data_IF_854402245338
#
_entry.id   IF_854402245338
#
_cell.length_a   1.000
_cell.length_b   1.000
_cell.length_c   1.000
_cell.angle_alpha   90.00
_cell.angle_beta   90.00
_cell.angle_gamma   90.00
#
_symmetry.space_group_name_H-M   'P 1'
#
loop_
_entity.id
_entity.type
_entity.pdbx_description
1 polymer ?
#
# COMPACT_ATOMS: atom_id res chain seq x y z
N UNK A 1 58.75 -34.85 -0.88
CA UNK A 1 57.66 -35.72 -0.71
C UNK A 1 57.29 -36.71 -1.90
N UNK A 2 57.29 -37.96 -1.48
CA UNK A 2 57.33 -38.79 -3.03
C UNK A 2 56.44 -38.70 -3.97
N UNK A 3 56.23 -39.50 -4.95
CA UNK A 3 55.01 -39.58 -5.87
C UNK A 3 53.92 -39.87 -5.16
N UNK A 4 54.31 -40.86 -4.10
CA UNK A 4 53.02 -41.83 -3.55
C UNK A 4 52.32 -40.62 -2.57
N UNK A 5 52.86 -39.51 -1.79
CA UNK A 5 51.99 -38.80 -1.05
C UNK A 5 51.34 -37.71 -1.87
N UNK A 6 51.91 -37.19 -2.93
CA UNK A 6 51.33 -36.11 -4.21
C UNK A 6 50.19 -37.79 -4.63
N UNK A 7 50.09 -38.52 -4.45
CA UNK A 7 48.83 -39.31 -5.29
C UNK A 7 47.64 -39.54 -4.53
N UNK A 8 48.36 -39.88 -2.86
CA UNK A 8 47.10 -39.67 -1.52
C UNK A 8 46.77 -38.36 -1.42
N UNK A 9 47.52 -37.04 -1.67
CA UNK A 9 46.92 -36.06 -1.50
C UNK A 9 46.04 -35.22 -2.38
N UNK A 10 46.21 -35.58 -3.89
CA UNK A 10 45.26 -35.35 -4.86
C UNK A 10 43.77 -36.30 -4.54
N UNK A 11 44.04 -37.37 -4.34
CA UNK A 11 43.17 -38.42 -3.97
C UNK A 11 42.03 -37.84 -3.02
N UNK A 12 42.79 -37.61 -1.58
CA UNK A 12 41.84 -36.98 -0.61
C UNK A 12 41.12 -35.20 -0.83
N UNK A 13 42.01 -34.66 -2.11
CA UNK A 13 41.21 -33.19 -2.40
C UNK A 13 40.25 -33.62 -3.54
N UNK A 14 40.57 -34.73 -4.25
CA UNK A 14 39.15 -35.22 -5.27
C UNK A 14 37.93 -35.61 -4.73
N UNK A 15 38.28 -35.84 -3.19
CA UNK A 15 37.37 -36.63 -2.65
C UNK A 15 36.58 -35.69 -1.70
N UNK A 16 37.46 -34.79 -1.43
CA UNK A 16 36.83 -33.33 -0.27
C UNK A 16 35.77 -32.80 -1.67
N UNK A 17 36.57 -32.43 -2.91
CA UNK A 17 35.79 -31.77 -3.63
C UNK A 17 34.55 -32.36 -4.08
N UNK A 18 34.30 -33.88 -4.45
CA UNK A 18 32.90 -34.47 -4.59
C UNK A 18 32.23 -34.45 -3.28
N UNK A 19 32.49 -34.60 -1.94
CA UNK A 19 31.99 -34.77 -0.64
C UNK A 19 31.29 -33.22 -0.36
N UNK A 20 31.61 -32.05 -1.36
CA UNK A 20 31.14 -30.39 -1.06
C UNK A 20 30.88 -30.20 -2.06
N UNK A 21 31.42 -30.75 -3.61
CA UNK A 21 30.89 -29.86 -4.89
C UNK A 21 29.77 -30.95 -5.11
N UNK A 22 29.22 -32.01 -4.94
CA UNK A 22 28.24 -32.74 -5.83
C UNK A 22 27.00 -32.33 -4.38
N UNK A 23 26.78 -32.04 -3.41
CA UNK A 23 25.94 -31.36 -2.95
C UNK A 23 25.72 -29.82 -2.91
N UNK A 24 26.34 -29.12 -3.17
CA UNK A 24 26.65 -27.75 -3.65
C UNK A 24 25.56 -27.77 -5.18
N UNK A 25 26.33 -29.05 -6.16
CA UNK A 25 25.77 -28.88 -7.53
C UNK A 25 24.26 -28.97 -6.96
N UNK A 26 23.73 -30.04 -6.69
CA UNK A 26 22.43 -31.00 -6.77
C UNK A 26 21.57 -30.04 -5.85
N UNK A 27 22.16 -28.97 -4.95
CA UNK A 27 21.61 -28.05 -4.00
C UNK A 27 21.51 -26.92 -5.39
N UNK A 28 22.11 -26.12 -5.59
CA UNK A 28 21.85 -25.45 -6.93
C UNK A 28 20.87 -25.93 -8.01
N UNK A 29 21.05 -26.73 -8.66
CA UNK A 29 20.05 -27.51 -9.42
C UNK A 29 18.46 -28.00 -8.86
N UNK A 30 18.65 -28.02 -7.85
CA UNK A 30 17.04 -28.09 -6.94
C UNK A 30 16.56 -26.66 -6.72
N UNK A 31 17.40 -25.50 -6.62
CA UNK A 31 17.18 -24.34 -6.55
C UNK A 31 16.52 -23.69 -8.13
N UNK A 32 17.43 -24.13 -8.77
CA UNK A 32 16.81 -23.85 -10.41
C UNK A 32 15.80 -24.38 -11.09
N UNK A 33 15.92 -25.71 -10.61
CA UNK A 33 14.72 -25.89 -11.17
C UNK A 33 12.79 -25.71 -10.49
N UNK A 34 13.56 -25.14 -8.95
CA UNK A 34 12.29 -24.52 -8.32
C UNK A 34 12.34 -23.18 -8.70
N UNK A 35 13.46 -22.13 -9.29
CA UNK A 35 12.63 -21.27 -9.70
C UNK A 35 12.21 -21.07 -11.23
N UNK A 36 12.38 -21.62 -11.57
CA UNK A 36 12.38 -22.28 -12.83
C UNK A 36 10.24 -22.51 -12.80
N UNK A 37 10.36 -23.40 -11.70
CA UNK A 37 8.78 -23.41 -11.42
C UNK A 37 7.86 -22.74 -10.81
N UNK A 38 8.32 -21.90 -10.50
CA UNK A 38 8.09 -20.89 -10.31
C UNK A 38 7.52 -19.42 -11.49
N UNK A 39 8.11 -19.43 -12.18
CA UNK A 39 8.04 -18.58 -13.48
C UNK A 39 6.56 -18.76 -13.87
N UNK A 40 6.03 -17.71 -14.36
CA UNK A 40 4.22 -17.54 -15.09
C UNK A 40 4.47 -18.50 -16.12
N UNK A 41 3.28 -19.54 -16.24
CA UNK A 41 2.35 -19.78 -17.38
C UNK A 41 2.11 -19.15 -18.66
N UNK A 42 2.81 -18.07 -19.32
CA UNK A 42 2.20 -17.46 -20.15
C UNK A 42 1.05 -18.02 -21.70
N UNK A 43 1.41 -19.08 -21.72
CA UNK A 43 1.19 -20.05 -23.05
C UNK A 43 0.00 -20.94 -22.66
N UNK A 44 -0.85 -21.12 -23.72
CA UNK A 44 -1.70 -22.80 -23.47
C UNK A 44 -3.26 -22.07 -23.12
N UNK A 45 -4.24 -22.91 -22.63
CA UNK A 45 -5.23 -22.69 -22.27
C UNK A 45 -5.42 -23.29 -20.92
N UNK A 46 -6.24 -22.85 -19.96
CA UNK A 46 -6.47 -23.03 -18.56
C UNK A 46 -8.18 -23.08 -18.71
N UNK A 47 -8.77 -23.95 -18.30
CA UNK A 47 -10.34 -23.93 -17.41
C UNK A 47 -10.24 -23.56 -16.20
N UNK A 48 -10.91 -22.32 -16.53
CA UNK A 48 -11.44 -21.97 -14.77
C UNK A 48 -12.93 -21.44 -14.64
N UNK A 49 -13.27 -21.54 -13.39
CA UNK A 49 -14.56 -21.61 -12.86
C UNK A 49 -14.60 -19.78 -12.82
N UNK A 50 -16.13 -19.35 -12.72
CA UNK A 50 -16.71 -18.19 -12.66
C UNK A 50 -16.23 -16.95 -13.56
N UNK A 51 -15.73 -17.44 -15.14
CA UNK A 51 -15.97 -17.35 -16.23
C UNK A 51 -17.08 -17.40 -16.82
N UNK A 52 -17.91 -16.09 -17.23
CA UNK A 52 -19.26 -16.33 -18.52
C UNK A 52 -19.05 -16.61 -19.32
N UNK A 53 -17.49 -16.46 -20.35
CA UNK A 53 -17.28 -16.75 -21.72
C UNK A 53 -15.90 -17.24 -21.56
N UNK A 54 -15.23 -17.27 -23.16
CA UNK A 54 -14.14 -17.52 -23.19
C UNK A 54 -13.04 -16.13 -23.06
N UNK A 55 -11.41 -16.02 -22.67
CA UNK A 55 -10.90 -14.66 -22.44
C UNK A 55 -9.86 -14.88 -23.23
N UNK A 56 -9.57 -14.64 -24.17
CA UNK A 56 -7.88 -14.38 -25.08
C UNK A 56 -7.33 -13.86 -24.16
N UNK A 57 -5.98 -13.83 -23.78
CA UNK A 57 -5.44 -13.09 -23.56
C UNK A 57 -3.55 -13.06 -24.08
N UNK A 58 -3.37 -11.85 -24.71
CA UNK A 58 -2.22 -11.96 -25.51
C UNK A 58 -1.42 -11.14 -24.87
N UNK A 59 0.09 -11.84 -24.50
CA UNK A 59 1.14 -10.47 -24.24
C UNK A 59 2.37 -10.03 -25.34
N UNK A 60 2.19 -8.90 -25.94
CA UNK A 60 3.42 -8.38 -26.63
C UNK A 60 4.69 -8.14 -25.92
N UNK A 61 5.71 -8.34 -26.68
CA UNK A 61 7.21 -8.35 -26.72
C UNK A 61 7.44 -7.70 -25.22
N UNK A 62 7.11 -6.76 -24.17
CA UNK A 62 7.51 -5.90 -22.97
C UNK A 62 6.17 -6.94 -22.39
N UNK A 63 5.78 -7.87 -22.26
CA UNK A 63 4.72 -9.00 -22.09
C UNK A 63 3.49 -8.13 -20.83
N UNK A 64 3.08 -6.97 -21.92
CA UNK A 64 1.91 -6.23 -21.27
C UNK A 64 0.59 -7.37 -22.23
N UNK A 65 -0.52 -7.53 -20.98
CA UNK A 65 -1.12 -8.29 -21.34
C UNK A 65 -2.44 -7.41 -22.06
N UNK A 66 -2.68 -7.67 -23.61
CA UNK A 66 -4.08 -7.77 -23.81
C UNK A 66 -4.93 -8.61 -23.72
N UNK A 67 -6.31 -8.23 -22.66
CA UNK A 67 -7.08 -9.04 -22.76
C UNK A 67 -8.92 -8.78 -23.40
N UNK A 68 -8.69 -9.97 -24.28
CA UNK A 68 -10.18 -9.90 -24.91
C UNK A 68 -11.42 -10.78 -24.43
N UNK A 69 -12.57 -10.27 -24.06
CA UNK A 69 -13.57 -10.69 -23.59
C UNK A 69 -14.79 -10.48 -23.79
N UNK A 70 -15.98 -11.50 -23.73
CA UNK A 70 -16.82 -11.26 -23.92
C UNK A 70 -17.84 -9.84 -22.83
N UNK A 71 -17.64 -9.51 -21.74
CA UNK A 71 -18.16 -8.86 -20.70
C UNK A 71 -17.49 -8.32 -20.09
N UNK A 72 -17.10 -7.11 -19.40
CA UNK A 72 -16.16 -6.03 -18.90
C UNK A 72 -16.12 -7.08 -17.43
N UNK A 73 -16.62 -8.01 -16.98
CA UNK A 73 -16.76 -8.77 -15.67
C UNK A 73 -15.87 -9.70 -16.13
N UNK A 74 -15.53 -10.29 -17.35
CA UNK A 74 -14.39 -11.16 -17.90
C UNK A 74 -13.65 -10.81 -17.87
N UNK A 75 -13.34 -9.24 -18.23
CA UNK A 75 -12.29 -9.09 -18.38
C UNK A 75 -11.42 -8.59 -17.12
N UNK A 76 -12.37 -7.99 -16.38
CA UNK A 76 -11.90 -7.70 -14.74
C UNK A 76 -10.89 -9.23 -14.01
N UNK A 77 -12.15 -10.21 -14.60
CA UNK A 77 -11.70 -11.63 -13.71
C UNK A 77 -10.20 -11.48 -14.24
N UNK A 78 -9.92 -11.85 -15.83
CA UNK A 78 -9.04 -12.08 -16.13
C UNK A 78 -7.67 -10.86 -15.87
N UNK A 79 -7.90 -9.56 -15.62
CA UNK A 79 -6.86 -8.88 -14.98
C UNK A 79 -6.43 -9.36 -13.65
N UNK A 80 -7.10 -9.85 -13.31
CA UNK A 80 -7.08 -10.20 -11.12
C UNK A 80 -6.46 -11.98 -11.34
N UNK A 81 -6.48 -12.38 -12.42
CA UNK A 81 -6.10 -13.29 -12.58
C UNK A 81 -4.57 -13.08 -13.11
N UNK A 82 -3.97 -12.18 -14.24
CA UNK A 82 -2.70 -11.95 -14.83
C UNK A 82 -2.08 -10.98 -13.57
N UNK A 83 -2.31 -10.22 -12.73
CA UNK A 83 -2.13 -9.50 -11.82
C UNK A 83 -1.49 -10.42 -10.79
N UNK A 84 -2.17 -11.53 -9.80
CA UNK A 84 -1.76 -12.35 -9.38
C UNK A 84 -0.56 -13.63 -10.29
N UNK A 85 -0.90 -13.78 -11.32
CA UNK A 85 0.80 -14.48 -11.86
C UNK A 85 1.92 -13.96 -12.01
N UNK A 86 1.67 -12.21 -12.08
CA UNK A 86 2.99 -11.78 -12.53
C UNK A 86 3.05 -11.07 -11.18
N UNK A 87 2.56 -10.40 -10.23
CA UNK A 87 2.63 -9.49 -9.07
C UNK A 87 1.95 -10.04 -7.51
N UNK A 88 1.77 -11.49 -7.66
CA UNK A 88 1.21 -12.11 -6.31
C UNK A 88 1.72 -11.35 -4.46
N UNK A 89 3.09 -11.50 -4.44
CA UNK A 89 3.65 -11.13 -3.50
C UNK A 89 4.18 -9.96 -3.25
N UNK A 90 3.51 -8.34 -4.77
CA UNK A 90 3.29 -7.38 -4.11
C UNK A 90 2.02 -7.04 -3.70
N UNK A 91 1.33 -7.90 -4.16
CA UNK A 91 -0.33 -7.99 -3.96
C UNK A 91 -0.30 -8.24 -2.12
N UNK A 92 0.12 -9.45 -1.81
CA UNK A 92 -0.08 -9.57 -0.65
C UNK A 92 0.87 -8.50 0.66
N UNK A 93 1.88 -8.00 0.04
CA UNK A 93 2.57 -7.49 0.84
C UNK A 93 1.59 -6.10 1.30
N UNK A 94 1.19 -5.33 -0.03
CA UNK A 94 0.52 -4.58 -0.17
C UNK A 94 -0.81 -4.47 0.84
N UNK A 95 -1.60 -5.79 0.27
CA UNK A 95 -2.74 -5.83 1.63
C UNK A 95 -2.69 -5.72 2.77
N UNK A 96 -1.46 -6.46 3.41
CA UNK A 96 -1.35 -6.74 4.74
C UNK A 96 -0.55 -5.47 5.44
N UNK A 97 -0.04 -4.53 4.50
CA UNK A 97 0.36 -3.92 5.17
C UNK A 97 -0.59 -3.01 5.46
N UNK A 98 -1.48 -2.51 4.24
CA UNK A 98 -3.28 -1.72 4.69
C UNK A 98 -4.00 -2.16 5.64
N UNK A 99 -3.72 -3.59 6.17
CA UNK A 99 -4.64 -4.48 6.89
C UNK A 99 -3.69 -4.23 8.16
N UNK A 100 -2.54 -4.14 8.08
CA UNK A 100 -1.95 -3.75 9.63
C UNK A 100 -1.96 -5.28 9.72
N UNK A 101 -1.35 -6.17 8.83
CA UNK A 101 -0.80 -7.43 9.10
C UNK A 101 0.60 -8.54 8.69
N UNK A 102 1.47 -7.44 8.38
CA UNK A 102 2.90 -7.62 8.16
C UNK A 102 3.26 -8.19 9.14
N UNK A 103 3.33 -8.05 10.60
CA UNK A 103 4.14 -9.22 11.66
C UNK A 103 3.72 -10.44 11.44
N UNK A 104 2.61 -10.75 11.31
CA UNK A 104 1.92 -12.22 10.90
C UNK A 104 2.97 -12.90 10.06
N UNK A 105 3.56 -12.02 8.72
CA UNK A 105 4.18 -12.45 8.11
C UNK A 105 5.74 -12.54 8.22
N UNK A 106 6.54 -11.54 8.85
CA UNK A 106 7.99 -11.37 8.88
C UNK A 106 8.35 -11.55 10.56
N UNK A 107 7.35 -11.48 11.44
CA UNK A 107 7.51 -11.19 12.83
C UNK A 107 7.50 -9.33 13.65
N UNK A 108 8.47 -9.81 14.31
CA UNK A 108 8.82 -8.47 14.89
C UNK A 108 8.97 -6.92 14.15
N UNK A 109 9.98 -7.47 12.92
CA UNK A 109 9.93 -6.17 12.36
C UNK A 109 8.91 -5.81 11.65
N UNK A 110 7.83 -6.00 11.43
CA UNK A 110 6.25 -5.99 10.66
C UNK A 110 5.34 -5.06 12.21
N UNK A 111 5.72 -4.60 13.22
CA UNK A 111 4.92 -4.47 14.25
C UNK A 111 4.51 -2.97 14.28
N UNK A 112 5.81 -1.83 13.71
CA UNK A 112 5.84 -0.95 13.94
C UNK A 112 4.73 -0.45 12.93
N UNK A 113 5.23 -0.91 11.45
CA UNK A 113 3.72 -0.41 10.68
C UNK A 113 2.61 -1.25 10.86
N UNK A 114 2.20 -2.12 11.48
CA UNK A 114 0.82 -3.26 12.08
C UNK A 114 0.25 -1.70 13.18
N UNK A 115 0.66 -1.72 13.84
CA UNK A 115 0.36 -0.86 14.73
C UNK A 115 0.32 0.72 14.25
N UNK A 116 0.72 1.50 13.29
CA UNK A 116 0.72 2.72 12.92
C UNK A 116 -0.83 2.45 11.97
N UNK A 117 -0.55 1.42 10.77
CA UNK A 117 -1.84 1.27 10.12
C UNK A 117 -3.12 0.77 10.85
N UNK A 118 -3.31 0.07 11.77
CA UNK A 118 -4.03 -0.45 12.95
C UNK A 118 -4.79 1.24 13.54
N UNK A 119 -3.92 1.87 14.27
CA UNK A 119 -4.04 2.92 14.76
C UNK A 119 -5.23 4.16 13.62
N UNK A 120 -4.46 3.91 12.15
CA UNK A 120 -5.18 4.97 10.75
C UNK A 120 -6.72 4.16 10.78
N UNK A 121 -6.75 2.83 10.86
CA UNK A 121 -8.11 1.98 10.84
C UNK A 121 -8.34 1.95 9.08
N UNK A 122 -7.19 1.95 8.49
CA UNK A 122 -7.20 2.05 6.89
C UNK A 122 -8.26 1.00 6.59
N UNK A 123 -8.05 -0.18 6.54
CA UNK A 123 -8.53 -1.28 6.37
C UNK A 123 -10.20 -2.01 7.09
N UNK A 124 -10.66 -1.09 8.44
CA UNK A 124 -11.48 -0.99 8.20
C UNK A 124 -12.70 0.08 7.98
N UNK A 125 -11.99 0.89 7.48
CA UNK A 125 -12.72 2.22 6.33
C UNK A 125 -12.77 1.40 4.82
N UNK A 126 -11.96 0.55 4.61
CA UNK A 126 -12.03 -0.03 3.22
C UNK A 126 -13.51 -1.04 3.58
N UNK A 127 -13.36 -1.69 4.62
CA UNK A 127 -14.88 -2.62 4.90
C UNK A 127 -15.97 -1.96 4.70
N UNK A 128 -16.38 -0.77 5.34
CA UNK A 128 -17.19 0.30 5.48
C UNK A 128 -17.92 0.45 3.74
N UNK A 129 -16.76 1.28 3.14
CA UNK A 129 -16.77 1.69 2.03
C UNK A 129 -17.04 0.78 0.63
N UNK A 130 -16.54 -0.76 1.52
CA UNK A 130 -17.09 -2.04 0.58
C UNK A 130 -18.70 -2.34 0.41
N UNK A 131 -19.04 -2.05 1.61
CA UNK A 131 -20.77 -2.15 2.03
C UNK A 131 -21.32 -0.42 0.86
N UNK A 132 -20.64 -0.03 0.92
CA UNK A 132 -21.49 1.23 0.11
C UNK A 132 -21.02 1.31 -1.57
N UNK A 133 -20.72 0.32 -2.00
CA UNK A 133 -20.20 0.25 -3.60
C UNK A 133 -21.49 0.76 -4.46
N UNK A 134 -21.31 1.17 -5.95
CA UNK A 134 -22.49 0.68 -6.46
C UNK A 134 -22.39 -0.45 -7.02
N UNK A 135 -23.66 -0.90 -7.36
CA UNK A 135 -23.62 -2.34 -8.24
C UNK A 135 -22.66 -2.84 -9.51
N UNK A 136 -22.23 -2.30 -10.05
CA UNK A 136 -21.42 -1.81 -11.50
C UNK A 136 -19.52 -1.97 -10.54
N UNK A 137 -19.97 -1.12 -9.84
CA UNK A 137 -18.24 -1.30 -9.06
C UNK A 137 -17.92 -2.64 -7.82
N UNK A 138 -18.88 -2.88 -7.60
CA UNK A 138 -18.93 -4.18 -6.72
C UNK A 138 -18.53 -5.50 -7.37
N UNK A 139 -19.54 -5.94 -8.65
CA UNK A 139 -19.54 -6.85 -9.65
C UNK A 139 -17.97 -6.50 -10.33
N UNK A 140 -17.59 -5.25 -10.60
CA UNK A 140 -15.95 -5.15 -11.32
C UNK A 140 -14.88 -5.83 -10.02
N UNK A 141 -14.79 -5.24 -8.79
CA UNK A 141 -13.96 -5.83 -7.72
C UNK A 141 -14.44 -7.44 -7.31
N UNK A 142 -15.19 -7.80 -7.33
CA UNK A 142 -15.68 -9.18 -7.34
C UNK A 142 -15.30 -10.06 -8.24
N UNK A 143 -15.28 -9.55 -9.74
CA UNK A 143 -14.89 -10.36 -10.72
C UNK A 143 -13.53 -10.57 -10.48
N UNK A 144 -12.95 -9.40 -10.24
CA UNK A 144 -11.25 -9.09 -10.22
C UNK A 144 -10.81 -9.79 -8.94
N UNK A 145 -11.31 -10.11 -7.59
CA UNK A 145 -11.01 -10.86 -6.92
C UNK A 145 -11.03 -12.18 -7.42
N UNK A 146 -12.32 -13.00 -7.86
CA UNK A 146 -12.45 -14.06 -7.89
C UNK A 146 -11.38 -14.80 -9.01
N UNK A 147 -10.62 -13.83 -10.42
CA UNK A 147 -9.62 -14.00 -10.99
C UNK A 147 -8.45 -14.08 -10.23
N UNK A 148 -7.90 -13.56 -9.05
CA UNK A 148 -7.26 -13.87 -8.52
C UNK A 148 -6.99 -15.42 -7.27
N UNK A 149 -8.23 -15.48 -6.53
CA UNK A 149 -8.47 -16.64 -6.04
C UNK A 149 -8.62 -18.07 -7.14
N UNK A 150 -8.95 -17.82 -8.75
CA UNK A 150 -8.89 -18.64 -9.65
C UNK A 150 -7.58 -18.77 -9.92
N UNK A 151 -6.66 -18.55 -9.90
CA UNK A 151 -5.27 -18.19 -9.54
C UNK A 151 -4.62 -19.04 -8.71
N UNK A 152 -5.38 -18.60 -7.60
CA UNK A 152 -4.27 -19.09 -6.08
C UNK A 152 -4.36 -20.64 -5.86
N UNK A 153 -5.98 -21.11 -6.62
CA UNK A 153 -5.81 -21.90 -6.54
C UNK A 153 -6.01 -23.18 -7.51
N UNK A 154 -5.73 -22.74 -8.49
CA UNK A 154 -4.69 -23.17 -9.93
C UNK A 154 -3.37 -23.22 -9.94
N UNK A 155 -2.71 -22.11 -9.40
CA UNK A 155 -1.43 -21.63 -9.53
C UNK A 155 -0.54 -22.26 -8.05
N UNK A 156 -1.24 -22.81 -7.02
CA UNK A 156 -0.48 -23.21 -6.29
C UNK A 156 1.15 -23.63 -5.75
N UNK A 157 1.24 -23.96 -7.42
CA UNK A 157 2.83 -25.64 -7.64
C UNK A 157 3.49 -24.38 -7.72
N UNK A 158 3.47 -22.88 -7.97
CA UNK A 158 4.27 -21.59 -8.53
C UNK A 158 4.03 -21.17 -7.43
N UNK A 159 3.57 -20.14 -6.24
CA UNK A 159 4.24 -19.45 -5.35
C UNK A 159 5.37 -19.07 -5.38
N UNK A 160 5.35 -17.61 -5.40
CA UNK A 160 6.44 -16.60 -5.58
C UNK A 160 6.97 -17.22 -4.11
N UNK A 161 8.65 -17.19 -4.72
CA UNK A 161 10.33 -17.60 -3.67
C UNK A 161 9.49 -17.11 -2.11
N UNK A 162 9.15 -15.68 -2.02
CA UNK A 162 8.59 -15.33 -0.37
C UNK A 162 7.54 -16.25 0.12
N UNK A 163 6.75 -16.71 -0.45
CA UNK A 163 5.75 -17.60 0.71
C UNK A 163 6.46 -19.01 1.11
N UNK A 164 6.80 -19.00 0.21
CA UNK A 164 8.40 -20.75 0.52
C UNK A 164 9.19 -19.99 1.60
N UNK A 165 10.18 -19.16 2.18
CA UNK A 165 10.98 -18.69 2.70
C UNK A 165 10.23 -17.58 3.90
N UNK A 166 9.07 -17.76 3.80
CA UNK A 166 8.47 -17.33 4.92
C UNK A 166 7.40 -18.20 5.27
N UNK A 167 7.38 -19.42 4.82
CA UNK A 167 6.55 -20.16 5.03
C UNK A 167 5.08 -19.84 5.28
N UNK A 168 4.72 -19.07 4.41
CA UNK A 168 2.95 -18.47 4.70
C UNK A 168 2.19 -18.62 3.33
N UNK A 169 0.82 -18.94 3.78
CA UNK A 169 -0.12 -19.46 2.85
C UNK A 169 -1.20 -18.33 2.14
N UNK A 170 -1.08 -18.16 1.10
CA UNK A 170 -1.95 -16.55 0.78
C UNK A 170 -3.64 -16.81 0.88
N UNK A 171 -3.80 -16.27 1.44
CA UNK A 171 -5.63 -15.79 1.80
C UNK A 171 -6.33 -15.54 0.37
N UNK A 172 -7.13 -15.64 0.53
CA UNK A 172 -7.97 -15.63 -1.18
C UNK A 172 -8.36 -14.02 -1.02
N UNK A 173 -7.90 -13.33 -2.12
CA UNK A 173 -8.06 -11.96 -1.97
C UNK A 173 -9.97 -11.38 -1.69
N UNK A 174 -9.90 -10.58 -0.95
CA UNK A 174 -11.49 -9.88 -1.27
C UNK A 174 -11.19 -8.59 -1.20
N UNK A 175 -12.84 -8.39 -1.98
CA UNK A 175 -13.29 -6.68 -2.55
C UNK A 175 -12.52 -5.68 -1.56
N UNK A 176 -12.49 -5.88 -0.31
CA UNK A 176 -11.80 -4.83 0.72
C UNK A 176 -10.28 -4.90 0.59
N UNK A 177 -9.17 -6.04 -0.03
CA UNK A 177 -8.02 -5.79 -0.24
C UNK A 177 -7.80 -4.98 -1.34
N UNK A 178 -8.71 -4.33 -2.37
CA UNK A 178 -8.69 -4.14 -3.61
C UNK A 178 -8.78 -2.32 -3.11
N UNK A 179 -9.61 -2.13 -1.94
CA UNK A 179 -10.15 -0.91 -2.04
C UNK A 179 -9.36 -0.16 -0.63
N UNK A 180 -8.45 -1.23 0.46
CA UNK A 180 -7.38 -0.70 1.20
C UNK A 180 -5.90 -0.07 0.22
N UNK A 181 -5.90 -0.95 -1.31
CA UNK A 181 -4.82 -0.19 -1.96
C UNK A 181 -5.38 1.42 -2.06
N UNK A 182 -6.62 1.69 -2.75
CA UNK A 182 -6.99 2.73 -2.86
C UNK A 182 -6.74 3.57 -1.53
N UNK A 183 -7.12 3.45 -0.06
CA UNK A 183 -6.68 4.08 0.85
C UNK A 183 -5.42 4.24 1.13
N UNK A 184 -4.43 3.35 1.00
CA UNK A 184 -3.05 3.47 0.73
C UNK A 184 -2.77 4.03 -0.25
N UNK A 185 -2.99 4.58 -1.07
CA UNK A 185 -2.70 5.56 -1.88
C UNK A 185 -3.24 7.11 -1.89
N UNK A 186 -4.45 7.04 -1.37
CA UNK A 186 -4.91 8.24 -0.72
C UNK A 186 -3.74 9.19 0.16
N UNK A 187 -3.31 7.87 0.85
CA UNK A 187 -2.81 8.54 2.10
C UNK A 187 -1.07 8.77 1.84
N UNK A 188 -0.23 8.58 1.00
CA UNK A 188 0.89 8.75 0.20
C UNK A 188 0.85 9.91 -0.16
N UNK A 189 -0.27 10.13 -1.10
CA UNK A 189 -0.69 11.32 -2.06
C UNK A 189 -0.86 12.81 -1.22
N UNK A 190 -0.78 12.53 -0.05
CA UNK A 190 -1.80 13.67 0.75
C UNK A 190 -0.28 14.00 1.66
N UNK A 191 0.53 15.28 1.55
CA UNK A 191 1.34 15.65 2.27
C UNK A 191 1.21 16.78 3.28
N UNK A 192 -0.14 17.40 3.69
CA UNK A 192 -0.28 18.34 4.55
C UNK A 192 0.17 17.92 6.10
N UNK A 193 -0.27 16.83 6.09
CA UNK A 193 -0.05 16.71 7.69
C UNK A 193 1.74 16.41 8.28
N UNK A 194 1.88 15.69 7.44
CA UNK A 194 3.77 15.95 7.21
C UNK A 194 4.30 17.64 7.32
N UNK A 195 3.42 18.01 6.31
CA UNK A 195 4.15 19.66 6.32
C UNK A 195 3.69 20.18 7.48
N UNK A 196 2.67 19.98 8.24
CA UNK A 196 2.46 20.73 9.59
C UNK A 196 3.47 19.91 10.62
N UNK A 197 3.87 19.04 11.08
CA UNK A 197 4.49 18.32 11.82
C UNK A 197 5.94 19.00 11.62
N UNK A 198 6.82 18.84 10.27
CA UNK A 198 7.48 19.66 10.08
C UNK A 198 8.00 21.04 10.29
N UNK A 199 6.81 21.97 9.85
CA UNK A 199 6.70 23.37 10.20
C UNK A 199 6.50 23.24 11.96
N UNK A 200 5.86 22.45 12.75
CA UNK A 200 5.80 22.93 14.26
C UNK A 200 6.92 22.24 14.99
N UNK A 201 7.72 21.28 14.40
CA UNK A 201 9.12 21.06 14.91
C UNK A 201 9.96 22.17 14.67
N UNK A 202 10.00 22.70 13.32
CA UNK A 202 10.97 24.02 12.61
C UNK A 202 10.55 25.22 13.90
N UNK A 203 9.74 25.71 14.00
CA UNK A 203 9.23 26.47 14.85
C UNK A 203 10.02 26.65 16.31
N UNK A 204 10.08 25.07 16.64
CA UNK A 204 11.10 24.92 17.83
C UNK A 204 11.99 25.29 17.81
N UNK A 205 13.04 25.55 16.79
CA UNK A 205 14.88 25.80 16.72
C UNK A 205 15.22 27.22 15.76
N UNK A 206 13.79 27.69 15.07
CA UNK A 206 14.11 28.45 14.00
C UNK A 206 12.97 29.75 14.49
N UNK A 207 13.51 30.89 13.93
CA UNK A 207 11.99 32.11 14.28
C UNK A 207 11.38 32.18 13.26
N UNK A 208 10.38 32.12 13.81
CA UNK A 208 8.58 32.45 13.12
C UNK A 208 8.43 32.77 11.57
N UNK A 209 9.17 34.13 11.42
CA UNK A 209 9.14 34.68 10.31
C UNK A 209 10.00 34.25 9.32
N UNK A 210 11.34 33.07 9.56
CA UNK A 210 11.81 32.14 8.97
C UNK A 210 11.47 31.36 9.03
N UNK A 211 10.39 30.36 9.30
CA UNK A 211 9.75 29.31 9.07
C UNK A 211 8.48 29.97 8.02
N UNK A 212 8.36 31.17 8.24
CA UNK A 212 7.38 31.72 7.34
C UNK A 212 7.46 32.18 5.63
N UNK A 213 9.05 32.29 6.09
CA UNK A 213 9.68 32.44 4.34
C UNK A 213 9.83 30.92 3.56
N UNK A 214 9.48 29.87 4.41
CA UNK A 214 9.34 28.70 3.73
C UNK A 214 7.92 28.01 3.47
N UNK A 215 7.00 28.47 4.37
CA UNK A 215 5.64 28.20 3.66
C UNK A 215 4.81 29.59 4.43
N UNK A 216 4.93 30.53 3.21
CA UNK A 216 4.10 31.92 3.08
C UNK A 216 2.59 31.07 3.47
N UNK A 217 2.67 32.08 4.55
CA UNK A 217 0.75 31.83 5.49
C UNK A 217 -0.39 32.15 4.21
N UNK A 218 -1.64 31.43 4.53
CA UNK A 218 -2.67 31.74 4.29
C UNK A 218 -3.10 32.63 4.46
N UNK A 219 -4.16 33.56 3.63
CA UNK A 219 -5.18 34.70 3.78
C UNK A 219 -5.04 35.14 5.57
N UNK A 220 -4.67 36.16 5.91
CA UNK A 220 -5.32 36.47 7.18
C UNK A 220 -6.41 35.85 8.04
N UNK A 221 -7.44 35.37 7.20
CA UNK A 221 -8.77 34.80 7.43
C UNK A 221 -8.94 33.57 7.43
N UNK A 222 -7.91 33.03 6.55
CA UNK A 222 -7.99 31.30 6.45
C UNK A 222 -7.88 30.55 7.58
N UNK A 223 -8.88 29.50 8.16
CA UNK A 223 -8.71 29.16 9.58
C UNK A 223 -7.65 27.83 9.79
N UNK A 224 -6.79 28.85 10.26
CA UNK A 224 -5.86 27.94 11.20
C UNK A 224 -6.23 27.17 12.13
N UNK A 225 -6.08 25.88 12.43
CA UNK A 225 -6.02 24.90 13.64
C UNK A 225 -5.22 24.81 14.00
N UNK A 226 -3.91 26.16 14.08
CA UNK A 226 -3.44 25.54 15.68
C UNK A 226 -2.54 26.81 16.16
N UNK A 227 -2.73 27.41 17.37
CA UNK A 227 -1.38 27.88 18.48
C UNK A 227 -0.73 26.65 19.06
N UNK A 228 -0.05 25.79 17.56
CA UNK A 228 0.50 24.40 17.50
C UNK A 228 1.89 25.03 18.40
N UNK A 229 2.71 25.89 18.20
CA UNK A 229 4.05 25.86 19.07
C UNK A 229 3.92 25.84 20.39
N UNK A 230 2.79 26.20 21.02
CA UNK A 230 3.07 26.01 22.81
C UNK A 230 1.80 24.55 22.98
N UNK A 231 1.04 24.37 22.00
CA UNK A 231 0.19 22.92 22.41
C UNK A 231 1.06 21.73 22.26
N UNK A 232 2.37 21.49 21.33
CA UNK A 232 2.51 20.56 21.29
C UNK A 232 4.15 20.56 21.73
N UNK A 233 4.27 21.75 22.42
CA UNK A 233 6.07 21.44 23.01
C UNK A 233 6.45 20.22 23.69
N UNK A 234 5.18 19.25 24.37
CA UNK A 234 5.32 18.53 24.96
C UNK A 234 5.56 17.12 24.10
N UNK A 235 5.24 16.98 23.40
CA UNK A 235 4.63 15.77 22.41
C UNK A 235 6.68 15.71 21.53
N UNK A 236 6.94 14.47 21.57
CA UNK A 236 7.87 14.29 20.53
C UNK A 236 7.35 14.30 18.79
N UNK A 237 7.34 15.08 17.94
CA UNK A 237 7.21 15.34 16.82
C UNK A 237 8.15 14.51 15.89
N UNK A 238 9.52 14.32 16.53
CA UNK A 238 10.28 13.85 15.89
C UNK A 238 10.08 12.19 15.52
N UNK A 239 10.24 11.91 16.83
CA UNK A 239 9.70 10.21 16.92
C UNK A 239 7.94 9.90 16.23
N UNK A 240 7.42 10.97 16.32
CA UNK A 240 6.01 10.58 15.51
C UNK A 240 6.00 10.62 13.92
N UNK A 241 7.08 11.22 13.46
CA UNK A 241 7.14 11.59 12.07
C UNK A 241 8.80 9.88 11.62
N UNK A 242 9.37 9.57 12.63
CA UNK A 242 9.34 8.36 12.46
C UNK A 242 9.42 7.30 12.47
N UNK A 243 7.87 7.25 13.07
CA UNK A 243 7.19 6.17 13.21
C UNK A 243 6.04 6.00 11.71
N UNK A 244 6.19 6.32 11.12
CA UNK A 244 5.68 6.33 9.56
C UNK A 244 6.54 5.52 9.05
N UNK A 245 5.75 4.32 8.39
CA UNK A 245 6.38 3.57 7.68
C UNK A 245 7.17 4.20 6.52
N UNK A 246 8.69 3.66 6.10
CA UNK A 246 8.85 3.93 4.97
C UNK A 246 7.63 3.71 3.66
N UNK A 247 7.40 2.64 3.35
CA UNK A 247 6.39 2.70 2.62
C UNK A 247 5.10 3.71 2.53
N UNK A 248 4.64 4.66 3.53
CA UNK A 248 3.63 5.90 3.47
C UNK A 248 4.14 6.73 3.19
N UNK A 249 5.83 7.13 3.75
CA UNK A 249 6.19 8.15 3.16
C UNK A 249 6.33 8.73 1.42
N UNK A 250 5.12 10.20 1.91
CA UNK A 250 4.71 10.64 0.64
C UNK A 250 6.24 11.09 0.15
N UNK A 251 6.02 11.34 -1.32
CA UNK A 251 7.00 11.72 -2.39
C UNK A 251 6.51 12.26 -3.77
N UNK A 252 5.66 13.82 -3.39
CA UNK A 252 4.92 14.23 -4.46
C UNK A 252 5.82 14.76 -5.65
N UNK A 253 5.71 14.67 -6.88
CA UNK A 253 5.80 15.48 -7.81
C UNK A 253 4.95 14.06 -9.04
N UNK A 254 4.96 15.65 -10.28
CA UNK A 254 4.23 14.67 -11.24
C UNK A 254 3.50 15.51 -12.23
N UNK A 255 3.70 15.31 -13.68
CA UNK A 255 3.34 16.36 -14.48
C UNK A 255 2.43 15.64 -15.57
N UNK A 256 1.37 16.81 -15.83
CA UNK A 256 0.52 16.83 -16.67
C UNK A 256 -0.06 17.73 -17.64
N UNK A 257 0.43 17.43 -18.95
CA UNK A 257 -0.63 18.85 -19.88
C UNK A 257 -1.29 17.94 -20.99
N UNK A 258 -2.12 19.04 -21.72
CA UNK A 258 -3.39 18.86 -22.39
C UNK A 258 -3.37 19.85 -23.34
N UNK A 259 -2.93 19.30 -24.70
CA UNK A 259 -3.00 20.29 -26.01
C UNK A 259 -3.89 20.19 -26.52
N UNK A 260 -4.61 21.56 -26.64
CA UNK A 260 -6.03 21.52 -27.40
C UNK A 260 -6.17 21.40 -29.36
N UNK A 261 -6.86 20.76 -29.62
CA UNK A 261 -6.87 20.42 -31.12
C UNK A 261 -6.24 21.72 -32.24
N UNK A 262 -6.87 22.80 -31.68
CA UNK A 262 -6.25 24.03 -32.24
C UNK A 262 -4.57 24.01 -32.55
N UNK A 263 -3.99 23.48 -31.22
CA UNK A 263 -2.61 23.50 -30.86
C UNK A 263 -1.72 22.20 -31.15
N UNK A 264 -2.34 21.34 -32.09
CA UNK A 264 -1.82 20.62 -32.62
C UNK A 264 -1.99 20.35 -33.90
N UNK A 265 -0.94 19.37 -34.52
CA UNK A 265 -0.69 19.39 -36.25
C UNK A 265 -2.06 17.89 -36.42
N UNK A 266 -2.38 17.43 -35.39
CA UNK A 266 -3.18 16.40 -36.13
C UNK A 266 -4.73 16.36 -35.76
N UNK A 267 -5.12 17.52 -35.43
CA UNK A 267 -6.23 18.14 -35.05
C UNK A 267 -7.28 17.24 -34.11
N UNK A 268 -6.56 16.35 -33.37
CA UNK A 268 -6.86 15.54 -32.24
C UNK A 268 -6.39 16.31 -31.04
N UNK A 269 -7.01 16.20 -29.70
CA UNK A 269 -6.20 16.67 -28.56
C UNK A 269 -5.00 16.06 -28.15
N UNK A 270 -4.10 16.46 -27.49
CA UNK A 270 -2.68 15.39 -26.92
C UNK A 270 -2.95 15.70 -25.42
N UNK A 271 -3.25 13.84 -24.56
CA UNK A 271 -2.65 14.18 -23.24
C UNK A 271 -1.51 13.77 -22.88
N UNK A 272 -0.19 14.35 -22.15
CA UNK A 272 1.12 13.81 -22.03
C UNK A 272 0.74 13.89 -19.75
N UNK A 273 0.81 12.61 -19.51
CA UNK A 273 0.57 12.42 -18.32
C UNK A 273 1.87 11.57 -17.75
N UNK A 274 2.61 12.12 -16.80
CA UNK A 274 3.87 11.56 -16.00
C UNK A 274 3.60 11.74 -14.54
N UNK A 275 3.24 10.74 -13.89
CA UNK A 275 2.99 10.12 -12.48
C UNK A 275 3.94 10.14 -12.00
N UNK A 276 4.84 10.46 -11.04
CA UNK A 276 5.82 10.24 -9.88
C UNK A 276 5.45 9.80 -8.87
N UNK A 277 6.03 8.26 -8.39
CA UNK A 277 6.01 7.72 -7.29
C UNK A 277 7.09 7.70 -6.96
N UNK A 278 7.73 6.69 -6.24
CA UNK A 278 8.79 5.79 -5.50
C UNK A 278 9.19 5.05 -6.00
N UNK A 279 10.74 4.96 -6.69
CA UNK A 279 11.51 4.22 -7.32
C UNK A 279 11.42 3.05 -6.49
N UNK A 280 10.28 1.72 -6.99
CA UNK A 280 10.38 0.37 -6.29
C UNK A 280 10.62 -0.77 -7.44
N UNK A 281 10.74 -1.55 -7.57
CA UNK A 281 10.99 -3.08 -8.48
C UNK A 281 10.16 -4.63 -7.63
N UNK A 282 9.09 -4.69 -7.95
CA UNK A 282 8.33 -4.10 -9.15
C UNK A 282 7.93 -3.05 -8.62
N UNK A 283 7.90 -2.03 -9.96
CA UNK A 283 6.91 -0.79 -9.54
C UNK A 283 5.46 -0.60 -9.69
N UNK A 284 4.60 0.41 -9.49
CA UNK A 284 3.27 0.60 -9.25
C UNK A 284 2.33 0.23 -10.44
N UNK A 285 2.99 1.03 -11.06
CA UNK A 285 2.39 0.84 -12.55
C UNK A 285 2.26 -0.26 -13.53
N UNK A 286 1.29 -1.29 -13.63
CA UNK A 286 0.66 -2.32 -14.56
C UNK A 286 0.52 -1.84 -16.25
N UNK A 287 0.74 -2.05 -17.02
CA UNK A 287 0.26 -1.86 -17.95
C UNK A 287 -0.66 -2.67 -18.44
N UNK A 288 -1.82 -2.64 -19.07
CA UNK A 288 -2.68 -3.47 -19.74
C UNK A 288 -3.90 -3.25 -20.47
N UNK A 289 -4.22 -3.55 -21.36
CA UNK A 289 -5.10 -3.80 -22.25
C UNK A 289 -6.62 -4.35 -21.83
N UNK A 290 -7.58 -4.17 -21.66
CA UNK A 290 -9.14 -4.83 -21.69
C UNK A 290 -10.06 -4.55 -23.06
N UNK A 291 -10.10 -5.40 -23.38
CA UNK A 291 -11.04 -4.91 -25.15
C UNK A 291 -12.51 -6.09 -25.23
N UNK A 292 -13.88 -5.37 -24.39
CA UNK A 292 -14.46 -6.05 -24.47
C UNK A 292 -15.86 -5.29 -25.81
N UNK A 293 -17.12 -6.21 -26.11
CA UNK A 293 -17.79 -5.27 -27.08
C UNK A 293 -18.44 -4.41 -26.40
N UNK A 294 -18.25 -4.01 -25.36
CA UNK A 294 -18.52 -2.16 -24.40
C UNK A 294 -17.82 -1.25 -24.11
N UNK A 295 -16.32 -2.46 -23.77
CA UNK A 295 -15.64 -1.65 -23.03
C UNK A 295 -14.11 -2.02 -23.92
N UNK A 296 -13.77 -0.90 -23.83
CA UNK A 296 -11.61 -0.94 -24.46
C UNK A 296 -11.22 0.41 -23.56
N UNK A 297 -10.57 -0.54 -22.88
CA UNK A 297 -9.30 0.57 -21.80
C UNK A 297 -8.29 0.02 -22.07
N UNK A 298 -7.01 1.29 -22.36
CA UNK A 298 -5.60 1.21 -22.26
C UNK A 298 -5.10 1.70 -21.38
N UNK A 299 -4.28 1.23 -20.44
CA UNK A 299 -3.53 1.94 -20.04
C UNK A 299 -2.60 1.48 -18.12
N UNK A 300 -1.97 2.12 -17.73
CA UNK A 300 -1.72 1.71 -15.97
C UNK A 300 -2.41 1.46 -15.10
N UNK A 301 -2.61 0.30 -15.22
CA UNK A 301 -3.54 -0.24 -14.03
C UNK A 301 -2.83 -0.60 -12.80
N UNK A 302 -3.13 -1.26 -11.37
CA UNK A 302 -1.83 -1.03 -10.20
C UNK A 302 -2.49 -2.61 -9.99
N UNK A 303 -1.56 -4.01 -9.62
CA UNK A 303 -1.99 -4.75 -8.99
C UNK A 303 -2.37 -4.69 -7.59
N UNK A 304 -3.80 -5.20 -6.94
CA UNK A 304 -4.57 -5.07 -6.10
C UNK A 304 -5.74 -4.60 -6.93
N UNK A 305 -6.02 -3.96 -7.40
CA UNK A 305 -7.19 -3.06 -8.73
C UNK A 305 -7.56 -3.40 -9.65
N UNK A 306 -9.13 -3.48 -10.10
CA UNK A 306 -9.72 -3.52 -11.22
C UNK A 306 -9.66 -2.32 -12.73
N UNK A 307 -9.00 -1.17 -11.99
CA UNK A 307 -9.31 -0.15 -12.94
C UNK A 307 -7.94 0.35 -13.64
N UNK A 308 -7.90 0.55 -15.09
CA UNK A 308 -7.38 1.94 -15.18
C UNK A 308 -7.24 2.91 -14.35
N UNK A 309 -6.26 3.59 -13.55
CA UNK A 309 -5.81 4.65 -13.15
C UNK A 309 -5.51 5.75 -13.87
N UNK A 310 -5.05 5.41 -15.21
CA UNK A 310 -4.37 6.28 -16.37
C UNK A 310 -5.04 5.61 -17.44
N UNK A 311 -4.82 6.12 -18.70
CA UNK A 311 -5.19 5.63 -19.78
C UNK A 311 -6.10 6.19 -20.63
N UNK A 312 -6.85 5.43 -21.30
CA UNK A 312 -7.75 6.02 -22.73
C UNK A 312 -8.76 4.99 -23.10
N UNK A 313 -10.03 5.13 -23.47
CA UNK A 313 -10.55 4.24 -24.26
C UNK A 313 -10.51 4.31 -26.11
N UNK A 314 -10.24 4.98 -26.10
CA UNK A 314 -10.25 5.43 -27.88
C UNK A 314 -10.91 6.68 -27.78
N UNK A 315 -12.07 7.03 -27.11
CA UNK A 315 -12.85 8.54 -27.15
C UNK A 315 -12.15 9.72 -26.18
N UNK A 316 -11.65 9.02 -25.29
CA UNK A 316 -11.17 9.79 -23.67
C UNK A 316 -10.06 9.55 -23.55
N UNK A 317 -8.57 10.48 -23.03
CA UNK A 317 -7.61 10.12 -22.37
C UNK A 317 -7.81 10.88 -21.36
N UNK A 318 -7.85 10.27 -19.91
CA UNK A 318 -7.59 10.55 -18.64
C UNK A 318 -5.85 10.24 -17.83
N UNK A 319 -5.31 10.86 -17.32
CA UNK A 319 -4.24 11.08 -16.31
C UNK A 319 -4.68 11.96 -15.17
N UNK A 320 -3.53 11.65 -14.09
CA UNK A 320 -3.69 12.61 -12.81
C UNK A 320 -2.58 13.26 -12.09
N UNK A 321 -2.48 14.19 -11.49
CA UNK A 321 -0.81 14.67 -10.98
C UNK A 321 -1.84 14.87 -9.37
N UNK A 322 -0.61 14.97 -7.95
CA UNK A 322 -1.08 15.00 -6.85
C UNK A 322 -1.56 17.07 -7.21
N UNK A 323 -2.60 17.72 -6.70
CA UNK A 323 -2.76 18.67 -6.43
C UNK A 323 -2.33 19.49 -5.55
N UNK A 324 -2.03 18.88 -4.27
CA UNK A 324 -1.34 19.43 -3.19
C UNK A 324 -2.43 20.35 -2.64
N UNK A 325 -3.58 19.66 -2.61
CA UNK A 325 -5.11 19.57 -1.64
C UNK A 325 -4.90 19.55 -0.22
N UNK A 326 -5.49 20.16 0.70
CA UNK A 326 -5.78 20.21 2.18
C UNK A 326 -6.30 18.99 2.20
N UNK A 327 -6.46 17.54 2.91
CA UNK A 327 -7.09 16.38 3.58
C UNK A 327 -7.10 16.05 4.00
N UNK A 328 -6.13 16.45 4.66
CA UNK A 328 -5.73 16.21 6.67
C UNK A 328 -5.43 16.85 7.41
N UNK A 329 -5.70 16.99 8.64
CA UNK A 329 -5.93 17.99 9.81
C UNK A 329 -5.57 17.21 10.90
N UNK A 330 -4.11 18.02 11.48
CA UNK A 330 -3.98 17.34 13.13
C UNK A 330 -4.40 18.59 13.90
N UNK A 331 -5.47 18.04 14.95
CA UNK A 331 -5.90 18.17 16.37
C UNK A 331 -4.97 18.21 17.61
N UNK A 332 -4.66 18.91 18.18
CA UNK A 332 -4.40 18.43 19.22
C UNK A 332 -5.35 18.60 20.71
N UNK A 333 -5.18 17.52 21.28
CA UNK A 333 -6.52 17.44 21.85
C UNK A 333 -5.93 17.46 23.47
N UNK A 334 -6.48 17.88 24.77
CA UNK A 334 -6.05 17.74 26.08
C UNK A 334 -6.56 17.02 26.69
N UNK A 335 -6.41 16.08 27.24
CA UNK A 335 -6.30 14.55 27.94
C UNK A 335 -6.89 15.59 29.44
N UNK A 336 -8.23 14.80 29.74
CA UNK A 336 -8.31 15.40 30.99
C UNK A 336 -7.74 15.22 32.02
N UNK A 337 -7.03 15.78 32.87
CA UNK A 337 -6.37 15.60 34.27
C UNK A 337 -6.59 14.65 35.17
N UNK A 338 -8.35 14.88 35.11
CA UNK A 338 -9.11 13.96 36.39
C UNK A 338 -9.88 12.82 36.19
N UNK A 339 -9.55 12.33 34.55
CA UNK A 339 -9.98 11.25 34.08
C UNK A 339 -9.36 10.69 32.68
N UNK A 340 -7.99 10.05 32.52
CA UNK A 340 -7.23 10.02 31.32
C UNK A 340 -8.16 9.24 30.20
N UNK A 341 -9.22 8.85 30.25
CA UNK A 341 -9.85 8.12 29.63
C UNK A 341 -11.00 8.93 28.70
N UNK A 342 -10.68 10.45 29.36
CA UNK A 342 -11.16 11.36 28.40
C UNK A 342 -10.26 12.60 28.04
N UNK A 343 -11.03 13.38 27.37
CA UNK A 343 -10.18 14.48 26.15
C UNK A 343 -11.08 15.69 26.53
N UNK A 344 -10.61 16.91 26.65
CA UNK A 344 -11.42 18.05 26.86
C UNK A 344 -11.63 19.00 25.60
N UNK A 345 -13.08 19.41 25.79
CA UNK A 345 -13.57 19.86 24.27
C UNK A 345 -14.65 21.29 25.28
N UNK A 346 -15.01 21.35 23.71
CA UNK A 346 -15.68 23.08 24.23
C UNK A 346 -16.91 22.65 25.06
N UNK A 347 -17.37 21.57 24.79
CA UNK A 347 -18.88 21.50 25.90
C UNK A 347 -18.56 20.84 27.34
N UNK A 348 -17.15 20.45 27.57
CA UNK A 348 -17.02 19.55 28.83
C UNK A 348 -16.00 18.70 28.15
N UNK A 349 -15.29 17.53 29.02
CA UNK A 349 -14.88 16.80 28.98
C UNK A 349 -15.82 15.44 28.55
N UNK A 350 -15.17 14.43 27.21
CA UNK A 350 -15.92 13.98 26.85
C UNK A 350 -14.52 12.32 26.27
N UNK A 351 -15.51 11.07 26.74
CA UNK A 351 -15.05 10.03 26.54
C UNK A 351 -13.87 9.50 25.34
N UNK A 352 -12.76 8.92 25.26
CA UNK A 352 -12.22 8.35 23.94
C UNK A 352 -13.20 7.20 23.46
N UNK A 353 -13.43 7.48 21.89
CA UNK A 353 -14.01 5.81 21.68
C UNK A 353 -12.78 4.98 21.86
N UNK A 354 -13.06 3.99 22.30
CA UNK A 354 -11.65 2.93 22.62
C UNK A 354 -12.13 1.16 21.89
N UNK A 355 -11.08 0.84 21.28
CA UNK A 355 -10.90 -0.44 20.57
C UNK A 355 -9.74 -1.44 21.10
N UNK A 356 -9.43 -2.26 21.52
CA UNK A 356 -8.51 -3.46 21.37
C UNK A 356 -8.59 -4.06 20.25
N UNK A 357 -7.58 -4.29 20.07
CA UNK A 357 -7.36 -5.26 19.00
C UNK A 357 -5.97 -5.91 18.92
N UNK A 358 -5.54 -7.30 18.27
CA UNK A 358 -4.82 -8.29 18.48
C UNK A 358 -3.54 -8.39 17.37
N UNK A 359 -2.76 -7.81 17.72
CA UNK A 359 -1.56 -8.57 16.05
C UNK A 359 -0.88 -9.40 16.47
N UNK A 360 -0.68 -10.64 15.68
CA UNK A 360 -0.46 -12.17 15.59
C UNK A 360 1.13 -11.36 15.39
N UNK A 361 2.38 -11.89 16.01
CA UNK A 361 3.81 -12.06 15.23
C UNK A 361 3.81 -13.55 15.59
N UNK A 362 4.54 -13.71 14.24
CA UNK A 362 5.54 -14.52 13.53
C UNK A 362 6.44 -14.91 14.50
N UNK A 363 6.71 -16.21 15.06
CA UNK A 363 7.81 -16.25 16.35
C UNK A 363 7.75 -15.56 17.45
N UNK A 364 6.81 -14.84 17.98
CA UNK A 364 6.74 -14.07 18.93
C UNK A 364 5.27 -14.02 19.83
N UNK A 365 5.15 -13.37 20.98
CA UNK A 365 3.86 -13.39 21.64
C UNK A 365 2.94 -12.44 21.12
N UNK A 366 1.82 -12.87 20.78
CA UNK A 366 0.69 -11.87 20.45
C UNK A 366 0.74 -10.33 21.00
N UNK A 367 0.63 -8.82 20.24
CA UNK A 367 0.09 -7.97 20.78
C UNK A 367 -1.04 -7.13 20.91
N UNK A 368 -1.74 -7.08 22.29
CA UNK A 368 -2.42 -6.14 22.37
C UNK A 368 -2.43 -4.82 22.15
N UNK A 369 -3.13 -4.44 21.21
CA UNK A 369 -3.25 -2.51 21.01
C UNK A 369 -4.78 -2.20 21.71
N UNK A 370 -4.37 -1.13 22.35
CA UNK A 370 -5.30 0.04 22.40
C UNK A 370 -5.50 0.90 21.38
N UNK A 371 -6.34 1.10 20.64
CA UNK A 371 -6.60 2.32 19.71
C UNK A 371 -7.86 3.41 20.19
N UNK A 372 -7.01 4.29 20.65
CA UNK A 372 -8.33 5.63 20.66
C UNK A 372 -8.60 6.27 19.65
N UNK A 373 -10.02 7.08 19.31
CA UNK A 373 -10.47 8.20 18.57
C UNK A 373 -11.20 8.84 19.15
N UNK A 374 -10.47 10.22 18.39
CA UNK A 374 -11.63 11.58 19.06
C UNK A 374 -12.92 12.02 18.02
N UNK A 375 -13.25 12.96 18.54
CA UNK A 375 -14.51 13.37 17.70
C UNK A 375 -13.41 13.93 16.20
N UNK A 376 -12.52 14.21 16.15
CA UNK A 376 -11.89 14.81 15.15
C UNK A 376 -11.36 13.47 14.01
N UNK A 377 -10.93 12.45 14.82
CA UNK A 377 -10.30 11.10 14.35
C UNK A 377 -9.88 10.19 15.62
N UNK A 378 -8.84 9.37 14.86
CA UNK A 378 -7.95 8.43 15.36
C UNK A 378 -6.81 9.38 16.11
N UNK A 379 -6.33 8.60 17.44
CA UNK A 379 -5.22 9.31 17.93
C UNK A 379 -3.75 8.80 17.81
N UNK A 380 -3.10 9.40 16.62
CA UNK A 380 -2.07 8.84 16.10
C UNK A 380 -0.65 9.00 16.82
N UNK A 381 -0.53 9.56 17.96
CA UNK A 381 0.12 9.58 18.85
C UNK A 381 0.21 8.41 19.50
N UNK A 382 -0.60 7.71 20.32
CA UNK A 382 -0.78 6.75 20.47
C UNK A 382 0.33 5.40 20.13
N UNK A 383 0.48 5.26 18.86
CA UNK A 383 1.27 4.70 18.24
C UNK A 383 3.10 5.15 19.14
N UNK A 384 3.11 5.91 20.09
CA UNK A 384 4.70 6.18 20.62
C UNK A 384 4.57 5.89 21.71
N UNK A 385 3.34 5.19 22.54
CA UNK A 385 2.68 5.20 23.88
C UNK A 385 3.54 3.52 23.96
N UNK A 386 3.36 2.60 23.46
CA UNK A 386 4.48 1.55 23.64
C UNK A 386 6.28 1.55 23.50
N UNK A 387 6.37 3.00 23.39
CA UNK A 387 8.02 3.45 23.83
C UNK A 387 8.05 4.45 25.01
N UNK A 388 7.38 4.29 25.66
CA UNK A 388 7.07 4.57 26.87
C UNK A 388 5.12 5.42 27.53
N UNK A 389 5.05 4.43 28.47
CA UNK A 389 3.89 4.62 29.59
C UNK A 389 3.27 6.65 29.56
N UNK A 390 1.95 5.94 28.86
CA UNK A 390 1.00 6.76 29.01
C UNK A 390 0.73 8.37 30.59
N UNK A 391 1.68 7.84 31.56
CA UNK A 391 1.45 8.95 32.63
C UNK A 391 2.25 10.46 32.68
N UNK A 392 2.53 10.64 31.33
CA UNK A 392 2.80 12.57 31.62
C UNK A 392 2.47 12.80 30.24
N UNK A 393 1.61 12.60 29.49
CA UNK A 393 0.85 13.34 28.47
C UNK A 393 -0.30 14.03 28.52
N UNK A 394 -0.14 15.45 28.89
CA UNK A 394 -1.14 16.47 28.96
C UNK A 394 -2.05 16.83 27.46
N UNK A 395 -1.20 15.99 26.18
CA UNK A 395 -1.88 16.28 24.98
C UNK A 395 -1.46 15.38 24.52
N UNK A 396 -2.47 14.97 23.50
CA UNK A 396 -2.32 14.20 22.35
C UNK A 396 -2.57 14.64 21.09
N UNK A 397 -2.56 13.71 19.90
CA UNK A 397 -2.48 14.48 18.70
C UNK A 397 -3.33 13.31 17.62
N UNK A 398 -4.58 14.26 17.54
CA UNK A 398 -5.67 13.16 16.49
C UNK A 398 -6.04 13.94 15.26
N UNK A 399 -6.10 12.94 14.16
CA UNK A 399 -6.14 12.76 12.74
C UNK A 399 -7.23 12.52 11.99
N UNK A 400 -7.72 14.15 11.29
CA UNK A 400 -8.88 14.31 10.95
C UNK A 400 -8.24 13.67 9.30
N UNK A 401 -8.58 13.04 8.63
CA UNK A 401 -8.45 12.93 6.96
C UNK A 401 -9.93 12.56 6.30
N UNK A 402 -9.53 13.38 4.71
CA UNK A 402 -11.06 12.93 4.06
C UNK A 402 -10.83 11.59 3.49
N UNK A 403 -9.85 10.86 3.60
CA UNK A 403 -9.60 8.86 3.52
C UNK A 403 -9.62 8.67 4.20
N UNK A 404 -10.25 8.84 5.68
CA UNK A 404 -10.38 8.41 6.86
C UNK A 404 -11.89 7.91 7.35
N UNK A 405 -12.81 8.41 6.50
CA UNK A 405 -14.38 7.76 6.10
C UNK A 405 -15.24 8.38 6.15
N UNK A 406 -16.69 8.32 6.17
CA UNK A 406 -17.97 8.84 5.83
C UNK A 406 -18.13 9.87 7.29
N UNK A 407 -18.23 11.48 6.64
CA UNK A 407 -18.28 12.03 7.93
C UNK A 407 -17.38 12.88 8.14
N UNK A 408 -15.76 12.49 8.17
CA UNK A 408 -14.71 13.32 8.41
C UNK A 408 -14.64 14.47 7.06
N UNK A 409 -14.77 15.87 7.80
CA UNK A 409 -14.45 16.75 7.11
C UNK A 409 -13.42 17.07 7.69
N UNK A 410 -12.39 17.44 6.53
CA UNK A 410 -11.42 18.72 6.53
C UNK A 410 -11.89 20.11 6.75
#
# INVERSE_FOLDING_TARGET
>A
MSAEQHGKFRRRLRLAARITGIPLLVVGAALALWAWSTLPKTSGEVKLSGLAGEVEIFRDENGVPHIFAGSANDGYFALGYVHAQDRLWQMEFTRRLGAGRLAEAIGEPGLGADRFLRTLGLYRHAEIAATRLSQPALGALEAYAAGVNAWLEHGAASLPPEFLLLNYDPEPWRVTDSIVWGHLLAYQLSTNWHGELYRAGLIRSMEPERVAELWPGDPPDAPVTLDAARRTAQLDIGALLAAVPPELQSHSASNAWVLAKPRTTTGAPILANDPHLGFTAPNTWYLARIATPELTVIGATAPGVPFAILGHNGHVAWGMTSTGGDTQDLFVETVDPKDPAQYLTPDGPRPFETRTEIIRVKGGEDVELTLRTTRHGPVISDVLEDSKGLADETTVIALASASGGPGNRT
#
